data_IF_330702524399
#
_entry.id   IF_330702524399
#
_cell.length_a   1.000
_cell.length_b   1.000
_cell.length_c   1.000
_cell.angle_alpha   90.00
_cell.angle_beta   90.00
_cell.angle_gamma   90.00
#
_symmetry.space_group_name_H-M   'P 1'
#
loop_
_entity.id
_entity.type
_entity.pdbx_description
1 polymer ?
#
# COMPACT_ATOMS: atom_id res chain seq x y z
N UNK A 1 -31.12 -59.13 -11.20
CA UNK A 1 -30.66 -57.19 -10.69
C UNK A 1 -31.32 -56.09 -11.42
N UNK A 2 -32.82 -55.92 -11.65
CA UNK A 2 -33.06 -55.23 -12.32
C UNK A 2 -32.77 -53.56 -11.82
N UNK A 3 -31.43 -53.10 -12.11
CA UNK A 3 -31.32 -51.41 -12.46
C UNK A 3 -32.40 -50.89 -13.12
N UNK A 4 -33.10 -50.57 -12.22
CA UNK A 4 -34.38 -48.90 -13.27
C UNK A 4 -33.91 -48.08 -13.97
N UNK A 5 -34.32 -47.88 -14.86
CA UNK A 5 -33.98 -46.55 -16.05
C UNK A 5 -33.83 -45.32 -15.20
N UNK A 6 -35.28 -45.19 -14.10
CA UNK A 6 -34.59 -44.35 -13.46
C UNK A 6 -33.69 -43.85 -12.35
N UNK A 7 -33.19 -45.32 -11.74
CA UNK A 7 -31.99 -45.01 -10.96
C UNK A 7 -31.20 -44.58 -11.79
N UNK A 8 -30.22 -44.88 -12.81
CA UNK A 8 -29.47 -44.09 -13.87
C UNK A 8 -29.85 -42.74 -14.14
N UNK A 9 -31.32 -42.46 -14.72
CA UNK A 9 -31.62 -40.86 -14.73
C UNK A 9 -30.98 -39.81 -13.73
N UNK A 10 -31.35 -40.57 -12.17
CA UNK A 10 -31.46 -40.01 -10.86
C UNK A 10 -29.92 -39.42 -10.68
N UNK A 11 -29.61 -40.66 -10.89
CA UNK A 11 -27.97 -40.66 -10.73
C UNK A 11 -26.89 -39.45 -11.87
N UNK A 12 -27.62 -39.42 -13.09
CA UNK A 12 -27.24 -38.63 -14.17
C UNK A 12 -27.38 -36.89 -13.61
N UNK A 13 -28.64 -37.16 -13.21
CA UNK A 13 -29.02 -35.62 -12.89
C UNK A 13 -28.62 -34.94 -11.39
N UNK A 14 -27.88 -36.19 -10.77
CA UNK A 14 -26.98 -35.29 -9.50
C UNK A 14 -26.31 -35.13 -9.83
N UNK A 15 -25.15 -35.92 -10.86
CA UNK A 15 -23.87 -35.89 -10.96
C UNK A 15 -23.81 -34.57 -12.28
N UNK A 16 -24.45 -34.18 -12.77
CA UNK A 16 -24.41 -32.73 -13.69
C UNK A 16 -25.00 -31.34 -12.65
N UNK A 17 -25.75 -31.75 -11.55
CA UNK A 17 -26.32 -30.95 -10.33
C UNK A 17 -24.60 -31.13 -9.77
N UNK A 18 -24.20 -31.39 -9.58
CA UNK A 18 -22.88 -31.21 -8.55
C UNK A 18 -21.66 -30.43 -9.77
N UNK A 19 -21.73 -30.94 -10.86
CA UNK A 19 -20.18 -30.26 -11.44
C UNK A 19 -21.42 -28.86 -11.97
N UNK A 20 -22.40 -28.52 -11.87
CA UNK A 20 -22.91 -27.03 -12.51
C UNK A 20 -22.81 -26.36 -11.09
N UNK A 21 -22.20 -27.02 -10.13
CA UNK A 21 -21.89 -25.93 -8.94
C UNK A 21 -20.20 -25.57 -8.60
N UNK A 22 -19.43 -25.87 -9.39
CA UNK A 22 -18.01 -25.30 -9.65
C UNK A 22 -18.25 -24.13 -10.30
N UNK A 23 -19.28 -23.30 -10.50
CA UNK A 23 -19.38 -21.78 -11.10
C UNK A 23 -18.50 -20.72 -10.46
N UNK A 24 -17.58 -20.37 -10.78
CA UNK A 24 -16.88 -19.18 -10.78
C UNK A 24 -16.89 -18.56 -9.51
N UNK A 25 -16.02 -19.69 -8.07
CA UNK A 25 -15.51 -18.65 -7.37
C UNK A 25 -14.07 -17.77 -7.80
N UNK A 26 -13.96 -18.11 -9.40
CA UNK A 26 -12.74 -17.17 -9.79
C UNK A 26 -13.00 -15.91 -8.71
N UNK A 27 -12.56 -15.05 -7.82
CA UNK A 27 -12.69 -14.15 -7.19
C UNK A 27 -11.18 -13.53 -7.20
N UNK A 28 -11.09 -12.67 -8.30
CA UNK A 28 -10.23 -10.99 -8.34
C UNK A 28 -8.81 -11.61 -7.26
N UNK A 29 -8.28 -12.27 -8.04
CA UNK A 29 -6.46 -12.16 -7.71
C UNK A 29 -5.50 -11.11 -8.48
N UNK A 30 -4.54 -10.89 -7.60
CA UNK A 30 -3.61 -9.69 -8.24
C UNK A 30 -2.50 -10.25 -8.82
N UNK A 31 -1.77 -9.51 -9.74
CA UNK A 31 -0.37 -9.97 -10.18
C UNK A 31 0.70 -9.08 -10.08
N UNK A 32 1.15 -9.36 -9.03
CA UNK A 32 2.53 -8.28 -9.01
C UNK A 32 3.56 -8.56 -9.67
N UNK A 33 3.79 -9.50 -9.93
CA UNK A 33 5.10 -10.03 -10.67
C UNK A 33 4.81 -9.10 -12.57
N UNK A 34 3.37 -9.10 -12.84
CA UNK A 34 3.69 -8.65 -14.55
C UNK A 34 3.61 -7.23 -14.44
N UNK A 35 3.94 -6.18 -12.79
CA UNK A 35 3.78 -5.04 -13.28
C UNK A 35 5.43 -4.84 -13.80
N UNK A 36 5.54 -3.93 -14.69
CA UNK A 36 6.89 -3.21 -14.59
C UNK A 36 7.25 -2.00 -14.52
N UNK A 37 8.48 -2.59 -13.50
CA UNK A 37 9.35 -1.56 -12.91
C UNK A 37 10.12 -1.38 -13.42
N UNK A 38 10.43 0.18 -13.30
CA UNK A 38 11.73 0.64 -14.12
C UNK A 38 12.47 2.21 -13.15
N UNK A 39 13.35 1.53 -12.07
CA UNK A 39 13.86 2.93 -11.16
C UNK A 39 14.58 3.42 -11.80
N UNK A 40 15.21 3.17 -13.47
CA UNK A 40 16.20 3.60 -14.24
C UNK A 40 17.10 4.33 -13.09
N UNK A 41 18.30 2.67 -12.73
CA UNK A 41 19.28 2.41 -11.92
C UNK A 41 20.70 2.14 -12.95
N UNK A 42 21.84 1.90 -12.68
CA UNK A 42 23.00 1.27 -13.30
C UNK A 42 23.49 0.51 -11.63
N UNK A 43 23.39 -0.65 -12.52
CA UNK A 43 24.01 -1.70 -11.36
C UNK A 43 25.26 -1.79 -11.37
N UNK A 44 26.07 -1.95 -12.81
CA UNK A 44 27.55 -2.26 -13.92
C UNK A 44 27.85 -3.47 -12.88
N UNK A 45 26.90 -4.69 -12.95
CA UNK A 45 27.44 -6.17 -11.96
C UNK A 45 27.88 -5.58 -11.15
N UNK A 46 27.18 -4.82 -9.95
CA UNK A 46 27.15 -4.42 -8.55
C UNK A 46 26.31 -6.13 -8.07
N UNK A 47 27.34 -6.68 -7.37
CA UNK A 47 26.23 -7.64 -6.53
C UNK A 47 25.49 -7.37 -5.21
N UNK A 48 24.12 -8.33 -4.83
CA UNK A 48 23.39 -7.14 -3.87
C UNK A 48 22.46 -8.53 -3.28
N UNK A 49 22.11 -8.53 -2.16
CA UNK A 49 20.72 -9.39 -1.55
C UNK A 49 19.77 -8.46 -1.53
N UNK A 50 18.41 -9.22 -1.80
CA UNK A 50 17.39 -8.17 -1.46
C UNK A 50 16.45 -8.90 -0.60
N UNK A 51 15.59 -8.66 0.05
CA UNK A 51 14.65 -9.32 0.85
C UNK A 51 13.62 -8.85 1.01
N UNK A 52 12.34 -8.84 1.26
CA UNK A 52 11.30 -8.13 1.27
C UNK A 52 10.22 -9.22 2.73
N UNK A 53 10.26 -8.25 3.46
CA UNK A 53 9.56 -8.56 4.52
C UNK A 53 8.43 -7.96 4.99
N UNK A 54 7.70 -9.22 5.14
CA UNK A 54 5.54 -8.80 5.43
C UNK A 54 5.62 -8.43 7.24
N UNK A 55 5.17 -7.05 7.24
CA UNK A 55 5.34 -6.60 8.92
C UNK A 55 3.91 -6.66 8.90
N UNK A 56 2.73 -6.53 8.11
CA UNK A 56 1.60 -6.19 8.34
C UNK A 56 0.77 -7.02 9.76
N UNK A 57 0.38 -6.17 10.81
CA UNK A 57 0.01 -6.63 11.87
C UNK A 57 -0.83 -7.82 11.54
N UNK A 58 -1.72 -7.62 10.45
CA UNK A 58 -3.16 -8.92 10.45
C UNK A 58 -2.73 -9.84 9.69
N UNK A 59 -1.45 -9.94 8.90
CA UNK A 59 -0.34 -10.98 8.68
C UNK A 59 0.32 -12.05 9.55
N UNK A 60 0.89 -10.95 10.28
CA UNK A 60 1.62 -11.62 11.74
C UNK A 60 0.93 -12.34 12.84
N UNK A 61 -0.12 -12.04 13.20
CA UNK A 61 -0.96 -12.37 14.00
C UNK A 61 -2.02 -13.89 13.48
N UNK A 62 -2.04 -13.73 12.32
CA UNK A 62 -2.61 -14.90 11.49
C UNK A 62 -4.03 -14.51 10.89
N UNK A 63 -4.21 -13.57 11.37
CA UNK A 63 -5.88 -12.83 10.99
C UNK A 63 -6.08 -13.38 9.31
N UNK A 64 -5.30 -12.60 8.61
CA UNK A 64 -5.36 -12.57 7.28
C UNK A 64 -4.17 -14.16 6.85
N UNK A 65 -3.99 -14.14 5.61
CA UNK A 65 -3.08 -15.26 5.27
C UNK A 65 -2.14 -14.28 4.09
N UNK A 66 -0.54 -14.50 4.47
CA UNK A 66 0.09 -13.71 3.38
C UNK A 66 0.09 -13.36 2.38
N UNK A 67 -0.95 -14.25 1.37
CA UNK A 67 -1.24 -13.98 0.37
C UNK A 67 -2.39 -12.67 -0.13
N UNK A 68 -3.06 -12.34 1.04
CA UNK A 68 -3.64 -11.50 1.06
C UNK A 68 -3.17 -10.24 0.61
N UNK A 69 -3.87 -9.09 -0.21
CA UNK A 69 -3.69 -7.56 -0.48
C UNK A 69 -4.62 -6.96 -0.78
N UNK A 70 -5.84 -7.17 -0.75
CA UNK A 70 -7.06 -6.34 -0.25
C UNK A 70 -8.27 -6.81 -0.20
N UNK A 71 -9.48 -6.22 -0.19
CA UNK A 71 -11.06 -6.49 -0.22
C UNK A 71 -11.47 -5.75 -1.28
N UNK A 72 -12.71 -6.89 -1.58
CA UNK A 72 -13.47 -6.28 -2.48
C UNK A 72 -14.96 -6.29 -2.11
N UNK A 73 -15.84 -5.59 -2.63
CA UNK A 73 -17.07 -5.12 -2.19
C UNK A 73 -18.09 -5.93 -3.80
N UNK A 74 -19.24 -6.77 -2.88
CA UNK A 74 -20.55 -6.55 -3.75
C UNK A 74 -21.23 -5.48 -3.81
N UNK A 75 -22.34 -5.70 -5.12
CA UNK A 75 -23.01 -4.90 -4.96
C UNK A 75 -23.88 -4.71 -3.43
N UNK A 76 -23.93 -5.55 -3.07
CA UNK A 76 -24.41 -5.88 -1.74
C UNK A 76 -23.89 -5.44 -0.16
N UNK A 77 -22.78 -5.08 -0.69
CA UNK A 77 -21.19 -4.59 0.23
C UNK A 77 -20.49 -5.53 1.06
N UNK A 78 -20.93 -7.00 0.86
CA UNK A 78 -20.54 -8.04 1.09
C UNK A 78 -18.81 -8.35 0.54
N UNK A 79 -18.30 -8.08 1.58
CA UNK A 79 -16.68 -7.89 1.57
C UNK A 79 -16.16 -9.40 0.89
N UNK A 80 -15.16 -9.54 0.33
CA UNK A 80 -14.23 -10.67 -0.10
C UNK A 80 -12.60 -10.33 0.35
N UNK A 81 -12.02 -11.44 0.35
CA UNK A 81 -10.56 -11.02 0.07
C UNK A 81 -10.13 -11.14 -1.17
N UNK A 82 -9.10 -10.38 -1.72
CA UNK A 82 -8.00 -10.52 -3.09
C UNK A 82 -7.13 -10.72 -2.36
N UNK A 83 -6.21 -11.85 -2.98
CA UNK A 83 -5.10 -12.58 -2.84
C UNK A 83 -3.97 -12.41 -3.90
N UNK A 84 -3.16 -12.37 -3.74
CA UNK A 84 -1.75 -12.90 -4.83
C UNK A 84 -2.36 -13.65 -6.26
N UNK A 85 -2.17 -13.71 -7.78
CA UNK A 85 -2.44 -14.24 -8.56
C UNK A 85 -1.63 -15.57 -8.81
N UNK A 86 -0.54 -15.44 -8.26
CA UNK A 86 0.16 -16.01 -7.58
C UNK A 86 0.48 -17.54 -6.39
N UNK A 87 -0.65 -17.28 -5.69
CA UNK A 87 -1.29 -18.37 -4.53
C UNK A 87 0.70 -17.92 -3.52
N UNK A 88 1.28 -17.57 -3.72
CA UNK A 88 2.69 -17.04 -2.76
C UNK A 88 2.28 -15.87 -2.39
N UNK A 89 3.40 -15.62 -1.24
CA UNK A 89 3.11 -14.81 -0.14
C UNK A 89 3.03 -13.69 -0.77
N UNK A 90 2.85 -12.60 -0.54
CA UNK A 90 2.51 -10.79 -1.12
C UNK A 90 3.96 -10.54 -1.50
N UNK A 91 4.97 -10.74 -0.33
CA UNK A 91 6.15 -10.35 -0.43
C UNK A 91 6.96 -11.27 -0.69
N UNK A 92 6.77 -11.86 -1.24
CA UNK A 92 7.48 -12.82 -2.07
C UNK A 92 7.53 -12.64 -3.87
N UNK A 93 5.73 -12.18 -4.51
CA UNK A 93 5.64 -11.71 -5.66
C UNK A 93 6.18 -10.06 -5.50
N UNK A 94 6.41 -9.53 -4.19
CA UNK A 94 7.56 -8.25 -4.56
C UNK A 94 8.34 -8.30 -4.66
N UNK A 95 8.92 -9.37 -4.24
CA UNK A 95 10.41 -9.78 -4.21
C UNK A 95 10.95 -9.78 -5.69
N UNK A 96 10.09 -11.22 -6.06
CA UNK A 96 10.60 -11.32 -7.07
C UNK A 96 10.32 -10.09 -8.41
N UNK A 97 9.40 -9.39 -8.36
CA UNK A 97 8.97 -8.21 -9.38
C UNK A 97 10.59 -7.14 -9.04
N UNK A 98 10.48 -6.73 -7.92
CA UNK A 98 12.17 -5.90 -7.76
C UNK A 98 13.40 -6.63 -7.82
N UNK A 99 13.33 -7.73 -7.85
CA UNK A 99 14.55 -8.61 -8.11
C UNK A 99 14.73 -8.72 -9.92
N UNK A 100 13.66 -8.84 -10.19
CA UNK A 100 13.56 -8.57 -11.92
C UNK A 100 13.76 -7.50 -12.49
N UNK A 101 13.45 -6.32 -11.91
CA UNK A 101 13.65 -5.06 -12.27
C UNK A 101 15.02 -4.69 -11.63
N UNK A 102 15.68 -4.74 -10.92
CA UNK A 102 16.76 -4.50 -10.63
C UNK A 102 17.86 -5.40 -11.22
N UNK A 103 17.66 -6.90 -11.36
CA UNK A 103 18.60 -7.57 -12.53
C UNK A 103 18.02 -6.85 -13.93
N UNK A 104 17.34 -6.22 -14.29
CA UNK A 104 17.02 -5.57 -15.72
C UNK A 104 17.99 -4.51 -15.94
N UNK A 105 18.29 -3.75 -14.41
CA UNK A 105 18.77 -2.49 -14.76
C UNK A 105 20.67 -3.31 -14.08
N UNK A 106 21.08 -4.47 -14.81
CA UNK A 106 22.09 -4.84 -14.48
C UNK A 106 23.13 -4.90 -13.14
N UNK A 107 22.00 -5.21 -12.01
CA UNK A 107 22.40 -5.60 -10.73
C UNK A 107 22.62 -7.24 -10.84
N UNK A 108 23.68 -7.59 -10.15
CA UNK A 108 23.67 -8.82 -10.16
C UNK A 108 22.82 -9.39 -8.63
N UNK A 109 21.42 -9.66 -8.29
CA UNK A 109 20.57 -9.67 -7.53
C UNK A 109 20.42 -11.74 -7.04
N UNK A 110 20.80 -11.44 -5.32
CA UNK A 110 20.63 -12.46 -4.64
C UNK A 110 19.28 -12.21 -4.28
N UNK A 111 17.84 -13.14 -4.47
CA UNK A 111 17.08 -13.10 -3.71
C UNK A 111 16.80 -14.00 -2.41
N UNK A 112 16.69 -13.42 -1.22
CA UNK A 112 16.22 -13.95 0.11
C UNK A 112 14.64 -13.84 0.43
N UNK A 113 14.24 -15.43 0.13
CA UNK A 113 13.00 -15.18 1.23
C UNK A 113 12.78 -15.23 2.21
N UNK A 114 12.08 -14.59 3.02
CA UNK A 114 11.57 -13.76 4.46
C UNK A 114 10.67 -14.07 5.12
N UNK A 115 10.39 -15.19 6.38
CA UNK A 115 9.31 -15.57 6.53
C UNK A 115 8.68 -14.29 7.44
N UNK A 116 7.22 -14.27 7.66
CA UNK A 116 6.53 -13.31 7.84
C UNK A 116 6.72 -13.04 9.41
N UNK A 117 7.06 -14.25 10.07
CA UNK A 117 7.33 -14.64 11.65
C UNK A 117 8.57 -14.19 12.15
N UNK A 118 9.37 -13.62 11.26
CA UNK A 118 10.59 -13.53 11.84
C UNK A 118 11.06 -12.45 12.11
N UNK A 119 11.87 -12.02 13.31
CA UNK A 119 11.99 -10.62 13.79
C UNK A 119 12.92 -10.01 13.01
N UNK A 120 13.11 -8.64 13.41
CA UNK A 120 14.29 -8.28 12.06
C UNK A 120 15.67 -8.49 12.58
N UNK A 121 16.30 -9.27 13.83
CA UNK A 121 17.36 -9.28 13.89
C UNK A 121 17.81 -10.91 13.21
N UNK A 122 16.63 -11.84 12.91
CA UNK A 122 16.64 -13.18 12.09
C UNK A 122 16.70 -12.79 10.48
N UNK A 123 15.58 -11.45 10.37
CA UNK A 123 16.15 -10.90 8.72
C UNK A 123 16.93 -10.71 8.17
N UNK A 124 17.64 -9.89 8.96
CA UNK A 124 19.03 -9.30 8.54
C UNK A 124 20.34 -10.43 9.04
N UNK A 125 19.85 -11.38 9.60
CA UNK A 125 20.55 -12.61 9.43
C UNK A 125 20.83 -12.94 8.43
N UNK A 126 20.16 -13.31 7.69
CA UNK A 126 19.53 -14.33 6.43
C UNK A 126 20.05 -13.48 5.66
N UNK A 127 20.06 -12.09 5.48
CA UNK A 127 20.53 -11.11 4.32
C UNK A 127 21.93 -10.98 4.35
N UNK A 128 22.70 -11.34 5.88
CA UNK A 128 23.61 -11.39 6.06
C UNK A 128 24.74 -12.57 5.60
N UNK A 129 23.88 -13.92 5.56
CA UNK A 129 24.35 -15.15 4.86
C UNK A 129 24.31 -15.53 3.67
N UNK A 130 24.03 -14.41 2.94
CA UNK A 130 24.58 -14.41 1.24
C UNK A 130 26.11 -13.96 1.23
N UNK A 131 26.76 -13.51 2.13
CA UNK A 131 27.73 -12.51 2.02
C UNK A 131 28.04 -11.56 1.02
N UNK A 132 27.00 -10.93 0.68
CA UNK A 132 26.73 -9.85 0.04
C UNK A 132 26.91 -8.10 0.51
N UNK A 133 28.18 -7.86 -0.39
CA UNK A 133 28.55 -6.39 0.04
C UNK A 133 27.10 -5.41 0.47
N UNK A 134 26.13 -5.55 -0.62
CA UNK A 134 25.01 -4.44 0.09
C UNK A 134 23.74 -5.28 0.17
N UNK A 135 22.87 -5.46 1.51
CA UNK A 135 22.34 -5.99 1.29
C UNK A 135 20.77 -4.83 1.54
N UNK A 136 19.63 -5.18 0.60
CA UNK A 136 18.42 -4.18 0.51
C UNK A 136 17.22 -5.18 1.11
N UNK A 137 16.83 -4.45 2.61
CA UNK A 137 15.52 -4.74 3.04
C UNK A 137 14.44 -3.87 2.76
N UNK A 138 13.42 -4.95 1.76
CA UNK A 138 12.27 -3.86 1.75
C UNK A 138 11.16 -4.24 3.12
N UNK A 139 10.61 -3.09 3.96
CA UNK A 139 9.99 -3.89 4.84
C UNK A 139 8.32 -3.31 4.41
N UNK A 140 7.27 -4.09 4.50
CA UNK A 140 5.74 -3.58 3.96
C UNK A 140 4.95 -3.61 5.50
N UNK A 141 5.07 -2.29 6.10
CA UNK A 141 4.09 -2.31 7.21
C UNK A 141 2.90 -2.30 6.97
N UNK A 142 2.48 -1.50 5.70
CA UNK A 142 1.00 -1.64 5.36
C UNK A 142 0.81 -1.77 3.66
N UNK A 143 -0.01 -2.85 3.46
CA UNK A 143 -0.84 -2.84 2.20
C UNK A 143 -1.64 -3.29 1.70
N UNK A 144 -2.69 -2.60 1.30
CA UNK A 144 -4.04 -2.36 1.64
C UNK A 144 -4.99 -2.11 0.48
N UNK A 145 -6.02 -2.63 -0.25
CA UNK A 145 -6.78 -1.76 -1.07
C UNK A 145 -8.35 -2.43 -1.24
N UNK A 146 -9.50 -1.41 -0.70
CA UNK A 146 -10.59 -2.41 -0.98
C UNK A 146 -11.33 -1.58 -2.12
N UNK A 147 -11.65 -2.13 -2.91
CA UNK A 147 -12.87 -1.97 -3.93
C UNK A 147 -13.84 -2.00 -4.10
N UNK A 148 -14.88 -0.81 -4.27
CA UNK A 148 -16.77 -1.37 -4.32
C UNK A 148 -16.62 -0.22 -5.41
N UNK A 149 -17.41 0.84 -5.62
CA UNK A 149 -17.35 1.59 -6.82
C UNK A 149 -16.35 2.64 -6.74
N UNK A 150 -15.27 2.42 -5.94
CA UNK A 150 -14.20 3.35 -6.02
C UNK A 150 -13.25 2.48 -5.55
N UNK A 151 -12.09 2.52 -5.36
CA UNK A 151 -10.33 1.52 -5.00
C UNK A 151 -10.12 2.96 -4.16
N UNK A 152 -10.39 2.29 -2.41
CA UNK A 152 -9.73 3.22 -1.52
C UNK A 152 -8.17 2.13 -1.60
N UNK A 153 -7.30 2.89 -1.07
CA UNK A 153 -6.05 2.08 -0.51
C UNK A 153 -5.28 3.05 0.45
N UNK A 154 -4.61 2.08 1.48
CA UNK A 154 -3.61 2.84 2.37
C UNK A 154 -2.22 1.92 1.82
N UNK A 155 -1.35 2.23 2.27
CA UNK A 155 0.12 1.81 1.54
C UNK A 155 1.02 2.68 3.09
N UNK A 156 2.21 1.84 3.50
CA UNK A 156 3.31 2.02 4.15
C UNK A 156 4.68 1.11 3.47
N UNK A 157 5.79 1.60 3.37
CA UNK A 157 6.91 0.47 2.88
C UNK A 157 8.26 1.44 3.26
N UNK A 158 8.91 0.80 3.58
CA UNK A 158 10.25 1.15 4.02
C UNK A 158 11.18 0.72 3.34
N UNK A 159 12.67 1.22 2.93
CA UNK A 159 13.77 0.12 2.07
C UNK A 159 14.97 0.86 3.03
N UNK A 160 15.39 -0.03 3.52
CA UNK A 160 16.98 0.15 4.42
C UNK A 160 17.73 -0.98 3.23
N UNK A 161 19.27 0.15 3.25
CA UNK A 161 20.55 -0.32 2.62
C UNK A 161 21.66 -0.82 3.76
N UNK A 162 22.21 -2.01 3.63
CA UNK A 162 23.12 -1.98 4.86
C UNK A 162 24.27 -2.69 4.09
N UNK A 163 25.73 -2.36 4.79
CA UNK A 163 26.57 -2.91 4.37
C UNK A 163 26.70 -4.73 5.17
N UNK A 164 27.90 -5.61 4.81
CA UNK A 164 28.04 -6.93 5.33
C UNK A 164 27.98 -7.23 6.77
N UNK A 165 28.38 -5.98 7.42
CA UNK A 165 28.16 -5.57 8.70
C UNK A 165 27.08 -5.36 9.66
N UNK A 166 25.94 -5.34 9.03
CA UNK A 166 25.15 -4.55 8.92
C UNK A 166 24.65 -3.25 9.41
N UNK A 167 25.56 -2.54 9.46
CA UNK A 167 25.56 -0.91 9.56
C UNK A 167 24.90 -0.87 8.03
N UNK A 168 24.17 0.32 8.74
CA UNK A 168 23.14 1.42 7.74
C UNK A 168 23.85 2.09 6.83
N UNK A 169 23.64 1.76 5.49
CA UNK A 169 24.21 3.06 4.90
C UNK A 169 23.25 3.98 4.28
N UNK A 170 21.62 3.52 3.85
CA UNK A 170 20.70 4.37 3.42
C UNK A 170 19.51 4.13 4.00
N UNK A 171 18.19 4.92 3.72
CA UNK A 171 16.74 4.19 3.87
C UNK A 171 16.20 5.53 2.97
N UNK A 172 15.11 4.94 2.37
CA UNK A 172 13.80 5.86 1.86
C UNK A 172 12.41 4.85 2.72
N UNK A 173 11.25 5.47 2.89
CA UNK A 173 10.34 5.33 3.14
C UNK A 173 8.99 6.25 2.34
N UNK A 174 8.56 5.02 1.95
CA UNK A 174 6.62 6.12 1.50
C UNK A 174 5.68 5.51 2.20
N UNK A 175 4.87 6.26 2.15
CA UNK A 175 3.53 6.01 2.78
C UNK A 175 2.78 7.26 2.40
N UNK A 176 1.27 6.48 1.83
CA UNK A 176 0.02 7.18 1.35
C UNK A 176 -1.36 6.77 2.02
N UNK A 177 -2.15 7.50 1.84
CA UNK A 177 -4.05 6.93 2.20
C UNK A 177 -4.45 8.03 1.08
N UNK A 178 -5.04 7.00 0.45
CA UNK A 178 -5.95 7.78 -0.60
C UNK A 178 -7.64 7.05 -0.05
N UNK A 179 -8.34 7.84 0.71
CA UNK A 179 -9.28 7.30 1.34
C UNK A 179 -10.26 8.70 1.16
N UNK A 180 -10.41 9.50 0.39
CA UNK A 180 -10.87 10.74 0.00
C UNK A 180 -11.91 10.59 -1.10
N UNK A 181 -12.61 11.55 -1.06
CA UNK A 181 -13.86 11.56 -1.89
C UNK A 181 -13.70 11.65 -3.05
N UNK A 182 -12.83 11.87 -3.62
CA UNK A 182 -12.73 11.99 -5.32
C UNK A 182 -11.36 10.44 -5.59
N UNK A 183 -10.48 10.30 -4.38
CA UNK A 183 -9.84 9.35 -4.75
C UNK A 183 -10.00 7.94 -5.38
N UNK A 184 -9.65 7.77 -6.21
CA UNK A 184 -9.79 6.47 -7.14
C UNK A 184 -8.73 5.92 -7.57
N UNK A 185 -7.46 4.86 -6.24
CA UNK A 185 -6.23 4.02 -6.68
C UNK A 185 -6.74 3.15 -7.47
N UNK A 186 -5.13 2.91 -7.97
CA UNK A 186 -5.01 2.04 -8.83
C UNK A 186 -3.75 1.18 -8.82
N UNK A 187 -4.44 0.16 -7.93
CA UNK A 187 -3.38 -0.29 -7.14
C UNK A 187 -1.65 -1.27 -7.64
N UNK A 188 -1.69 -1.06 -9.31
CA UNK A 188 -0.83 -1.20 -9.82
C UNK A 188 0.32 -0.09 -10.26
N UNK A 189 -0.40 0.58 -10.48
CA UNK A 189 0.25 2.20 -10.61
C UNK A 189 0.83 2.66 -8.88
N UNK A 190 0.24 2.57 -7.96
CA UNK A 190 0.56 2.80 -6.62
C UNK A 190 1.80 1.92 -6.34
N UNK A 191 1.67 0.58 -6.40
CA UNK A 191 2.82 -0.42 -6.16
C UNK A 191 4.11 -0.03 -7.34
N UNK A 192 3.82 0.30 -8.39
CA UNK A 192 5.04 0.83 -9.33
C UNK A 192 5.34 1.90 -9.03
N UNK A 193 4.96 3.13 -8.53
CA UNK A 193 5.37 4.43 -7.88
C UNK A 193 6.23 4.15 -6.71
N UNK A 194 5.25 3.51 -5.66
CA UNK A 194 5.96 3.48 -4.22
C UNK A 194 7.39 2.41 -4.45
N UNK A 195 7.57 1.51 -5.05
CA UNK A 195 8.63 1.17 -5.37
C UNK A 195 9.82 1.84 -6.31
N UNK A 196 9.29 2.41 -7.79
CA UNK A 196 10.39 3.56 -8.49
C UNK A 196 10.59 4.28 -7.05
N UNK A 197 9.94 5.02 -6.15
CA UNK A 197 10.26 6.05 -5.43
C UNK A 197 11.11 5.98 -3.94
N UNK A 198 10.80 4.68 -3.77
CA UNK A 198 11.73 3.83 -2.56
C UNK A 198 13.43 3.86 -3.04
N UNK A 199 13.34 2.97 -4.80
CA UNK A 199 14.38 2.91 -5.50
C UNK A 199 15.44 4.54 -5.85
N UNK A 200 14.37 5.05 -6.62
CA UNK A 200 14.97 6.40 -6.87
C UNK A 200 15.55 7.79 -5.49
N UNK A 201 15.31 7.24 -4.34
CA UNK A 201 15.60 8.12 -3.37
C UNK A 201 17.73 8.50 -3.61
N UNK A 202 17.42 9.38 -3.69
CA UNK A 202 19.19 10.14 -3.56
C UNK A 202 19.91 9.31 -2.83
N UNK A 203 19.98 9.16 -1.79
CA UNK A 203 20.45 8.40 -0.27
C UNK A 203 20.66 6.59 -0.97
N UNK A 204 19.52 6.07 -1.25
CA UNK A 204 19.62 4.88 -2.07
C UNK A 204 20.52 4.64 -3.05
N UNK A 205 20.27 5.51 -4.07
CA UNK A 205 21.25 5.41 -5.81
C UNK A 205 22.66 5.75 -4.86
N UNK A 206 23.04 6.45 -4.38
CA UNK A 206 24.04 6.69 -3.62
C UNK A 206 24.90 5.13 -3.50
N UNK A 207 23.84 4.72 -2.37
CA UNK A 207 24.31 3.99 -1.63
C UNK A 207 24.67 2.44 -2.42
N UNK A 208 23.78 2.12 -3.24
CA UNK A 208 24.14 1.12 -4.59
C UNK A 208 25.43 1.31 -5.15
N UNK A 209 25.81 2.75 -5.24
CA UNK A 209 26.76 3.27 -5.95
C UNK A 209 28.53 2.03 -5.38
N UNK A 210 29.73 2.12 -6.21
CA UNK A 210 30.73 1.35 -6.10
C UNK A 210 31.31 2.10 -4.66
N UNK A 211 31.08 3.69 -4.15
CA UNK A 211 32.13 3.93 -3.42
C UNK A 211 31.75 4.75 -2.51
N UNK A 212 30.58 4.24 -1.54
CA UNK A 212 29.68 4.47 -0.05
C UNK A 212 30.30 4.40 0.78
N UNK A 213 30.20 5.62 1.15
CA UNK A 213 31.28 5.28 2.85
C UNK A 213 30.23 5.96 3.47
N UNK A 214 29.83 5.87 4.83
CA UNK A 214 28.73 6.38 5.74
C UNK A 214 29.10 7.27 6.36
N UNK A 215 28.29 8.84 6.08
CA UNK A 215 28.49 10.03 7.27
C UNK A 215 27.75 9.77 7.89
N UNK A 216 28.31 9.89 9.50
CA UNK A 216 27.14 10.43 10.47
C UNK A 216 26.24 11.92 10.32
N UNK A 217 26.69 12.44 9.22
CA UNK A 217 25.90 13.79 9.02
C UNK A 217 24.59 13.80 8.31
N UNK A 218 24.03 13.28 7.48
CA UNK A 218 22.91 13.00 7.47
C UNK A 218 21.72 12.90 7.95
N UNK A 219 21.85 12.03 9.02
CA UNK A 219 20.85 11.69 9.84
C UNK A 219 19.82 12.64 10.67
N UNK A 220 20.11 14.19 10.29
CA UNK A 220 19.34 15.24 11.21
C UNK A 220 18.34 16.24 10.65
N UNK A 221 17.92 15.88 9.13
CA UNK A 221 17.02 16.50 8.55
C UNK A 221 15.52 15.90 8.40
N UNK A 222 14.66 15.20 9.04
CA UNK A 222 13.60 14.96 8.82
C UNK A 222 12.74 14.52 9.89
N UNK A 223 12.52 16.13 10.50
CA UNK A 223 11.36 16.15 11.98
C UNK A 223 9.74 15.87 10.57
N UNK A 224 9.99 14.81 11.11
CA UNK A 224 8.14 14.44 10.82
C UNK A 224 7.83 14.73 12.12
N UNK A 225 6.47 15.81 11.55
CA UNK A 225 5.48 16.09 12.49
C UNK A 225 4.41 14.69 12.82
N UNK A 226 4.90 14.37 13.82
CA UNK A 226 3.89 13.36 14.33
C UNK A 226 2.40 14.12 14.83
N UNK A 227 1.22 14.07 13.68
CA UNK A 227 0.42 14.20 14.68
C UNK A 227 -0.43 13.21 15.28
N UNK A 228 -0.55 13.19 16.50
CA UNK A 228 -0.81 12.43 17.51
C UNK A 228 -2.35 12.10 17.22
N UNK A 229 -2.83 11.45 16.74
CA UNK A 229 -4.47 10.78 16.85
C UNK A 229 -4.74 10.38 18.25
N UNK A 230 -5.04 11.56 18.99
CA UNK A 230 -5.43 10.92 20.55
C UNK A 230 -6.70 9.94 20.43
N UNK A 231 -6.56 8.92 20.73
CA UNK A 231 -7.48 7.74 20.69
C UNK A 231 -8.23 8.00 21.79
N UNK A 232 -9.91 8.88 22.00
CA UNK A 232 -10.67 9.24 23.10
C UNK A 232 -11.38 8.11 23.56
N UNK A 233 -11.77 7.67 23.96
CA UNK A 233 -12.60 6.74 24.68
C UNK A 233 -12.61 6.62 26.63
N UNK A 234 -13.87 6.93 26.86
CA UNK A 234 -14.32 6.62 28.66
C UNK A 234 -14.55 7.37 28.97
N UNK A 235 -15.98 7.20 29.36
CA UNK A 235 -16.64 7.64 30.39
C UNK A 235 -16.87 9.22 31.44
N UNK A 236 -17.98 9.77 31.77
CA UNK A 236 -18.61 9.97 33.08
C UNK A 236 -18.38 11.02 33.91
N UNK A 237 -19.72 11.42 34.09
CA UNK A 237 -19.85 12.62 35.33
C UNK A 237 -19.05 13.60 35.70
N UNK A 238 -20.02 14.56 36.50
CA UNK A 238 -19.83 15.28 37.36
C UNK A 238 -19.60 17.07 37.19
N UNK A 239 -20.68 17.91 36.78
CA UNK A 239 -20.90 19.10 37.93
C UNK A 239 -20.34 20.20 37.31
N UNK A 240 -20.89 21.22 37.08
CA UNK A 240 -20.78 22.71 37.31
C UNK A 240 -19.82 23.44 37.59
N UNK A 241 -20.05 24.73 37.08
CA UNK A 241 -20.36 26.13 37.78
C UNK A 241 -18.85 26.60 37.80
N UNK A 242 -18.18 27.65 37.56
CA UNK A 242 -18.82 29.16 37.17
C UNK A 242 -17.45 30.28 36.97
N UNK A 243 -18.38 31.14 36.36
CA UNK A 243 -18.01 32.60 36.53
C UNK A 243 -16.70 33.00 35.36
N UNK A 244 -16.91 33.47 33.99
CA UNK A 244 -17.25 34.64 34.03
C UNK A 244 -16.04 35.69 33.44
N UNK A 245 -16.24 36.77 32.92
CA UNK A 245 -15.32 37.74 32.33
C UNK A 245 -13.48 38.00 31.80
N UNK A 246 -13.24 38.03 30.67
CA UNK A 246 -13.08 39.24 30.47
C UNK A 246 -13.11 39.86 29.02
N UNK A 247 -13.76 41.00 28.68
CA UNK A 247 -14.14 41.77 27.84
C UNK A 247 -13.19 42.56 27.69
N UNK A 248 -12.80 43.27 26.49
CA UNK A 248 -11.77 44.82 26.06
C UNK A 248 -11.79 43.98 24.81
N UNK A 249 -12.43 44.39 23.82
CA UNK A 249 -12.47 45.74 22.60
C UNK A 249 -11.22 45.70 22.23
N UNK A 250 -11.62 45.12 20.70
CA UNK A 250 -10.77 45.88 19.86
C UNK A 250 -11.92 45.75 18.40
N UNK A 251 -11.50 47.04 17.73
CA UNK A 251 -12.35 47.23 16.11
C UNK A 251 -12.40 46.45 15.37
N UNK A 252 -13.40 46.05 14.15
CA UNK A 252 -13.64 46.09 12.89
C UNK A 252 -12.48 45.95 11.95
N UNK A 253 -12.55 44.53 11.55
CA UNK A 253 -11.99 44.14 10.53
C UNK A 253 -13.44 43.50 9.59
N UNK A 254 -14.06 44.09 8.76
CA UNK A 254 -15.30 43.46 7.91
C UNK A 254 -15.10 42.28 7.72
N UNK A 255 -15.97 41.39 7.62
CA UNK A 255 -16.20 40.09 7.12
C UNK A 255 -16.31 39.83 5.88
N UNK A 256 -15.19 39.30 4.84
CA UNK A 256 -15.19 38.13 3.37
C UNK A 256 -16.97 37.51 3.91
N UNK A 257 -17.57 38.17 3.54
CA UNK A 257 -18.35 36.94 2.90
C UNK A 257 -17.49 35.94 1.62
N UNK A 258 -17.18 34.80 1.47
CA UNK A 258 -16.70 33.99 0.68
C UNK A 258 -17.84 33.62 -0.36
N UNK A 259 -17.84 33.80 -1.54
CA UNK A 259 -18.56 32.90 -2.14
C UNK A 259 -17.94 32.12 -2.85
N UNK A 260 -18.64 30.60 -2.26
CA UNK A 260 -18.65 29.47 -2.85
C UNK A 260 -18.31 28.56 -3.63
N UNK A 261 -17.66 28.78 -5.04
CA UNK A 261 -17.39 28.29 -6.06
C UNK A 261 -15.99 28.81 -6.72
N UNK A 262 -15.05 27.93 -6.94
CA UNK A 262 -13.76 28.55 -7.55
C UNK A 262 -13.95 28.25 -9.54
N UNK A 263 -13.24 29.49 -10.20
CA UNK A 263 -13.16 29.53 -11.56
C UNK A 263 -13.69 28.01 -12.50
N UNK A 264 -12.97 26.63 -11.81
CA UNK A 264 -12.78 25.59 -12.38
C UNK A 264 -13.72 24.74 -12.65
N UNK A 265 -14.64 25.19 -11.44
CA UNK A 265 -16.49 25.05 -10.91
C UNK A 265 -16.93 25.39 -11.99
N UNK A 266 -17.01 27.20 -11.85
CA UNK A 266 -17.99 27.61 -12.73
C UNK A 266 -17.67 26.59 -14.37
N UNK A 267 -16.33 26.79 -14.94
CA UNK A 267 -15.66 26.38 -16.21
C UNK A 267 -16.77 25.11 -16.53
N UNK A 268 -16.77 24.00 -15.62
CA UNK A 268 -17.34 22.48 -15.96
C UNK A 268 -18.63 22.89 -15.89
N UNK A 269 -19.13 23.61 -14.85
CA UNK A 269 -20.76 23.94 -14.74
C UNK A 269 -21.24 24.19 -16.46
N UNK A 270 -20.65 25.35 -16.90
CA UNK A 270 -20.97 25.96 -18.61
C UNK A 270 -20.61 24.92 -19.46
N UNK A 271 -19.44 23.75 -19.40
CA UNK A 271 -19.35 22.56 -19.74
C UNK A 271 -20.43 21.82 -20.25
N UNK A 272 -21.21 21.62 -19.00
CA UNK A 272 -22.37 20.74 -18.98
C UNK A 272 -23.87 21.45 -19.18
N UNK A 273 -23.44 22.79 -20.12
CA UNK A 273 -24.93 23.43 -20.65
C UNK A 273 -25.46 24.13 -19.42
N UNK A 274 -25.33 24.20 -18.06
CA UNK A 274 -26.29 25.08 -16.77
C UNK A 274 -26.28 26.36 -17.17
N UNK A 275 -27.53 26.91 -17.00
CA UNK A 275 -27.75 28.37 -17.19
C UNK A 275 -26.91 29.08 -16.13
N UNK A 276 -26.69 30.60 -16.76
CA UNK A 276 -25.93 31.59 -15.33
C UNK A 276 -27.38 31.60 -13.84
N UNK A 277 -28.13 31.57 -14.19
CA UNK A 277 -28.81 31.15 -12.96
C UNK A 277 -28.46 30.36 -12.05
N UNK A 278 -28.86 28.80 -12.84
CA UNK A 278 -28.27 27.37 -12.16
C UNK A 278 -27.18 27.77 -11.27
N UNK A 279 -25.93 28.26 -11.99
CA UNK A 279 -24.58 28.31 -11.76
C UNK A 279 -24.68 29.23 -10.35
N UNK A 280 -25.41 30.83 -10.40
CA UNK A 280 -25.36 31.45 -9.13
C UNK A 280 -26.17 30.73 -8.41
N UNK A 281 -27.41 30.02 -8.73
CA UNK A 281 -27.75 28.81 -7.17
C UNK A 281 -26.67 28.27 -6.57
N UNK A 282 -26.36 27.33 -7.45
CA UNK A 282 -25.15 26.24 -6.90
C UNK A 282 -24.24 27.07 -6.25
N UNK A 283 -23.68 28.43 -6.32
CA UNK A 283 -22.76 29.08 -6.13
C UNK A 283 -22.65 29.95 -4.87
N UNK A 284 -24.10 29.74 -3.96
CA UNK A 284 -24.62 31.13 -2.87
C UNK A 284 -24.97 29.72 -1.94
#
# INVERSE_FOLDING_TARGET
MKIQIFDILALSIITATMLSLSGCAGGRSYDYRAISIDPMLSGNNTKLAIGVHDEREYVKNGDKYPQYVGTQRSPAYVPWNINTKSGLPMAEDFLKNIGKSLQHDGYKVDLVLLPEKENKKQVLARLQDTGDNKLLLFTINEWYFDVWYKTRMEYSMKLEVFDNNLRLLAHSEVAKKMWGENDNAVPDLEFKSAVEKLLSNDSIVKSLGEDFTYSDTDAKSTTYQSNTIKSERVDKDEKKSQIKQNKIHNENFSKPIANKCSTEQILKMKEMRMSDEQIKAACQ
#
